data_IF_605195781097
#
_entry.id   IF_605195781097
#
_cell.length_a   1.000
_cell.length_b   1.000
_cell.length_c   1.000
_cell.angle_alpha   90.00
_cell.angle_beta   90.00
_cell.angle_gamma   90.00
#
_symmetry.space_group_name_H-M   'P 1'
#
loop_
_entity.id
_entity.type
_entity.pdbx_description
1 polymer ?
#
# COMPACT_ATOMS: atom_id res chain seq x y z
N UNK A 1 -1.29 -4.93 -9.20
CA UNK A 1 -1.67 -4.43 -7.50
C UNK A 1 -1.00 -5.57 -6.97
N UNK A 2 -1.70 -6.69 -7.15
CA UNK A 2 -1.25 -7.93 -6.33
C UNK A 2 -0.48 -8.41 -6.07
N UNK A 3 0.86 -8.10 -7.44
CA UNK A 3 1.86 -8.82 -7.42
C UNK A 3 3.09 -7.45 -6.54
N UNK A 4 2.83 -6.24 -6.49
CA UNK A 4 3.50 -5.63 -5.61
C UNK A 4 2.84 -5.69 -4.27
N UNK A 5 1.97 -6.12 -3.72
CA UNK A 5 1.49 -6.54 -2.40
C UNK A 5 2.51 -7.58 -1.82
N UNK A 6 2.46 -8.81 -2.77
CA UNK A 6 3.08 -9.82 -2.52
C UNK A 6 4.74 -9.75 -2.23
N UNK A 7 5.24 -8.45 -2.76
CA UNK A 7 6.39 -8.47 -3.33
C UNK A 7 6.57 -7.55 -1.45
N UNK A 8 5.59 -6.62 -0.95
CA UNK A 8 6.01 -6.04 -0.14
C UNK A 8 5.90 -6.80 1.29
N UNK A 9 5.04 -7.66 1.35
CA UNK A 9 5.02 -8.18 2.36
C UNK A 9 6.54 -9.87 1.83
N UNK A 10 6.85 -10.07 1.10
CA UNK A 10 8.04 -10.71 1.11
C UNK A 10 9.24 -10.04 1.47
N UNK A 11 9.11 -9.03 1.20
CA UNK A 11 10.45 -8.04 1.64
C UNK A 11 10.56 -7.95 2.93
N UNK A 12 9.45 -7.58 3.94
CA UNK A 12 8.69 -7.11 4.99
C UNK A 12 9.07 -8.52 5.63
N UNK A 13 9.09 -9.67 5.41
CA UNK A 13 8.71 -10.99 6.30
C UNK A 13 10.39 -11.06 5.90
N UNK A 14 11.19 -10.76 5.16
CA UNK A 14 12.57 -10.39 4.67
C UNK A 14 13.29 -9.68 5.69
N UNK A 15 12.97 -8.90 5.89
CA UNK A 15 13.56 -7.74 7.36
C UNK A 15 13.64 -8.37 8.36
N UNK A 16 12.51 -9.37 8.90
CA UNK A 16 12.29 -9.92 9.91
C UNK A 16 13.10 -11.00 10.45
N UNK A 17 13.71 -11.45 9.68
CA UNK A 17 14.75 -12.54 9.58
C UNK A 17 16.25 -11.88 9.35
N UNK A 18 16.63 -10.71 8.83
CA UNK A 18 17.77 -10.22 8.57
C UNK A 18 18.73 -9.96 9.29
N UNK A 19 18.17 -9.89 10.95
CA UNK A 19 19.18 -10.27 12.24
C UNK A 19 20.42 -9.22 11.50
N UNK A 20 21.86 -9.69 11.84
CA UNK A 20 22.74 -8.53 11.67
C UNK A 20 23.28 -8.83 10.03
N UNK A 21 22.85 -8.87 9.45
CA UNK A 21 23.20 -9.30 7.97
C UNK A 21 22.82 -8.61 7.09
N UNK A 22 24.12 -7.73 6.45
CA UNK A 22 23.29 -6.07 6.01
C UNK A 22 23.25 -6.89 4.61
N UNK A 23 23.36 -8.10 3.73
CA UNK A 23 23.12 -8.50 2.87
C UNK A 23 21.58 -8.99 2.68
N UNK A 24 21.32 -9.86 3.60
CA UNK A 24 19.36 -9.96 3.69
C UNK A 24 18.97 -8.39 4.29
N UNK A 25 19.24 -7.90 4.60
CA UNK A 25 18.88 -6.27 4.91
C UNK A 25 18.88 -5.78 2.93
N UNK A 26 19.61 -5.53 2.84
CA UNK A 26 19.86 -5.35 1.02
C UNK A 26 18.67 -5.87 0.16
N UNK A 27 18.57 -7.46 0.04
CA UNK A 27 18.05 -8.19 -0.83
C UNK A 27 16.13 -7.77 -0.34
N UNK A 28 16.20 -7.98 0.92
CA UNK A 28 14.94 -7.53 1.75
C UNK A 28 14.27 -6.56 1.06
N UNK A 29 15.23 -5.09 1.43
CA UNK A 29 14.86 -3.92 0.72
C UNK A 29 14.68 -3.98 -0.83
N UNK A 30 15.63 -4.55 -1.99
CA UNK A 30 15.53 -4.49 -3.13
C UNK A 30 14.06 -5.12 -3.34
N UNK A 31 13.60 -6.42 -2.71
CA UNK A 31 12.24 -7.03 -3.01
C UNK A 31 11.07 -6.21 -2.76
N UNK A 32 11.13 -5.30 -1.54
CA UNK A 32 10.23 -4.56 -1.08
C UNK A 32 10.20 -3.61 -1.78
N UNK A 33 11.10 -2.72 -2.55
CA UNK A 33 11.11 -1.43 -3.56
C UNK A 33 10.64 -2.41 -5.31
N UNK A 34 10.76 -3.37 -5.18
CA UNK A 34 9.98 -4.19 -6.65
C UNK A 34 8.26 -3.68 -6.09
N UNK A 35 7.98 -3.95 -5.26
CA UNK A 35 6.33 -3.61 -4.67
C UNK A 35 6.08 -2.06 -4.79
N UNK A 36 7.57 -1.24 -4.43
CA UNK A 36 6.85 0.26 -4.63
C UNK A 36 6.84 0.64 -6.36
N UNK A 37 7.57 -0.42 -6.49
CA UNK A 37 7.82 0.56 -8.26
C UNK A 37 6.57 -0.05 -8.92
N UNK A 38 6.19 -1.63 -8.36
CA UNK A 38 5.01 -2.04 -9.24
C UNK A 38 3.84 -1.26 -8.43
N UNK A 39 3.67 -0.55 -7.79
CA UNK A 39 2.31 0.07 -6.44
C UNK A 39 2.78 1.50 -7.20
N UNK A 40 3.58 2.36 -7.31
CA UNK A 40 3.41 3.42 -7.50
C UNK A 40 2.83 4.32 -8.85
N UNK A 41 3.28 3.66 -9.63
CA UNK A 41 2.09 3.78 -11.50
C UNK A 41 0.61 3.21 -11.48
N UNK A 42 0.87 2.10 -10.32
CA UNK A 42 -0.63 0.94 -10.06
C UNK A 42 -1.52 1.96 -9.71
N UNK A 43 -1.57 2.47 -8.78
CA UNK A 43 -2.63 3.34 -8.08
C UNK A 43 -3.16 4.26 -8.89
N UNK A 44 -2.21 5.26 -9.64
CA UNK A 44 -2.69 6.32 -10.83
C UNK A 44 -3.48 5.64 -11.79
N UNK A 45 -2.94 4.59 -12.29
CA UNK A 45 -3.83 3.89 -13.30
C UNK A 45 -4.97 3.44 -13.14
N UNK A 46 -5.17 2.81 -11.75
CA UNK A 46 -6.24 2.51 -11.03
C UNK A 46 -7.33 2.95 -11.05
N UNK A 47 -7.06 4.25 -10.42
CA UNK A 47 -7.95 5.73 -10.26
C UNK A 47 -8.08 6.62 -11.47
N UNK A 48 -7.56 6.18 -12.65
CA UNK A 48 -8.01 6.82 -13.90
C UNK A 48 -8.97 5.83 -14.52
N UNK A 49 -8.75 4.15 -14.54
CA UNK A 49 -9.71 3.44 -14.91
C UNK A 49 -10.98 3.49 -13.94
N UNK A 50 -11.18 3.89 -13.30
CA UNK A 50 -12.24 4.08 -11.94
C UNK A 50 -13.04 5.00 -12.37
N UNK A 51 -12.12 6.24 -12.43
CA UNK A 51 -13.26 7.73 -12.96
C UNK A 51 -13.78 7.86 -13.64
N UNK A 52 -15.15 7.88 -13.84
CA UNK A 52 -16.04 9.01 -14.63
C UNK A 52 -15.83 9.77 -16.11
N UNK A 53 -15.98 10.06 -16.66
CA UNK A 53 -15.32 10.85 -18.00
C UNK A 53 -16.03 12.77 -16.91
N UNK A 54 -14.94 13.19 -16.93
CA UNK A 54 -15.35 14.50 -16.51
C UNK A 54 -14.74 14.64 -14.59
N UNK A 55 -14.81 13.28 -14.07
CA UNK A 55 -14.53 13.43 -12.53
C UNK A 55 -13.16 12.99 -11.97
N UNK A 56 -12.32 12.79 -13.09
CA UNK A 56 -10.87 12.49 -13.03
C UNK A 56 -10.31 13.54 -12.14
N UNK A 57 -10.31 14.76 -12.19
CA UNK A 57 -9.66 15.22 -11.18
C UNK A 57 -10.15 15.43 -9.66
N UNK A 58 -11.25 15.31 -9.67
CA UNK A 58 -12.02 14.88 -8.20
C UNK A 58 -11.75 13.56 -7.46
N UNK A 59 -11.34 12.72 -8.33
CA UNK A 59 -10.59 11.36 -7.79
C UNK A 59 -9.29 11.28 -7.72
N UNK A 60 -8.67 11.96 -8.15
CA UNK A 60 -6.96 12.03 -7.75
C UNK A 60 -7.06 12.85 -7.15
N UNK A 61 -7.84 14.26 -6.67
CA UNK A 61 -8.15 14.35 -5.53
C UNK A 61 -8.06 13.84 -4.09
N UNK A 62 -9.23 13.11 -4.35
CA UNK A 62 -9.19 12.47 -3.35
C UNK A 62 -8.02 11.36 -2.89
N UNK A 63 -7.38 10.54 -4.14
CA UNK A 63 -6.64 9.84 -3.75
C UNK A 63 -5.28 11.32 -3.11
N UNK A 64 -5.25 11.78 -3.30
CA UNK A 64 -4.39 12.68 -2.64
C UNK A 64 -4.21 12.79 -0.99
N UNK A 65 -5.18 12.71 -0.43
CA UNK A 65 -5.61 11.91 0.93
C UNK A 65 -4.88 10.98 1.50
N UNK A 66 -4.28 9.99 0.72
CA UNK A 66 -3.32 9.15 0.75
C UNK A 66 -2.03 9.52 1.43
N UNK A 67 -1.50 11.04 1.16
CA UNK A 67 -0.49 11.48 1.78
C UNK A 67 -0.59 11.96 3.35
N UNK A 68 -1.65 11.71 3.77
CA UNK A 68 -2.19 11.75 5.43
C UNK A 68 -1.61 10.54 5.99
N UNK A 69 -1.36 9.53 5.04
CA UNK A 69 -1.18 8.30 5.71
C UNK A 69 0.28 8.49 6.00
N UNK A 70 1.03 8.65 5.02
CA UNK A 70 2.51 9.23 4.63
C UNK A 70 2.57 10.02 5.86
N UNK A 71 2.20 10.75 6.13
CA UNK A 71 2.33 11.90 7.12
C UNK A 71 2.28 11.18 8.96
N UNK A 72 1.37 10.51 9.11
CA UNK A 72 0.80 9.74 10.37
C UNK A 72 1.94 8.47 10.20
N UNK A 73 2.01 8.17 9.61
CA UNK A 73 3.77 6.66 9.50
C UNK A 73 4.59 6.71 10.44
N UNK A 74 5.37 7.73 10.18
CA UNK A 74 6.49 7.72 10.80
C UNK A 74 6.18 8.04 12.82
N UNK A 75 5.30 9.12 12.88
CA UNK A 75 4.54 8.96 14.08
C UNK A 75 3.82 7.03 14.85
N UNK A 76 3.38 6.46 13.87
CA UNK A 76 2.76 5.58 14.56
C UNK A 76 4.01 4.24 14.53
N UNK A 77 4.96 4.30 13.38
CA UNK A 77 6.09 3.99 13.30
C UNK A 77 7.04 4.02 14.54
N UNK A 78 6.91 5.02 14.80
CA UNK A 78 7.89 5.29 16.15
C UNK A 78 7.64 4.76 17.75
N UNK A 79 6.47 5.37 17.77
CA UNK A 79 5.43 4.74 19.34
C UNK A 79 5.61 3.34 19.13
N UNK A 80 5.75 2.33 17.97
CA UNK A 80 5.78 0.95 17.90
C UNK A 80 7.18 0.50 18.33
N UNK A 81 8.30 0.99 17.94
CA UNK A 81 9.25 0.83 17.61
C UNK A 81 10.32 1.50 19.38
N UNK A 82 9.30 2.01 20.18
CA UNK A 82 9.63 2.89 21.36
C UNK A 82 9.19 1.50 22.37
N UNK A 83 7.80 1.40 22.12
CA UNK A 83 6.89 0.27 22.59
C UNK A 83 6.99 -1.61 22.53
N UNK A 84 7.64 -1.35 21.40
CA UNK A 84 7.52 -2.76 21.40
C UNK A 84 8.86 -3.83 20.91
N UNK A 85 8.89 -4.88 20.53
CA UNK A 85 10.01 -5.22 20.05
C UNK A 85 10.16 -4.88 18.69
N UNK A 86 11.40 -4.54 17.72
CA UNK A 86 11.50 -3.98 16.26
C UNK A 86 10.93 -5.13 15.61
N UNK A 87 10.63 -6.52 15.43
CA UNK A 87 10.14 -7.08 14.90
C UNK A 87 8.51 -6.95 14.59
N UNK A 88 7.61 -6.32 15.37
CA UNK A 88 6.34 -6.11 15.60
C UNK A 88 6.43 -4.93 14.48
N UNK A 89 7.09 -3.89 14.39
CA UNK A 89 6.52 -2.93 12.89
C UNK A 89 6.88 -4.07 11.64
N UNK A 90 7.32 -4.45 11.17
CA UNK A 90 7.65 -5.43 10.19
C UNK A 90 6.02 -6.28 9.95
N UNK A 91 5.63 -7.02 11.07
CA UNK A 91 4.50 -7.73 11.09
C UNK A 91 3.56 -6.69 11.00
N UNK A 92 3.27 -5.40 11.80
CA UNK A 92 1.79 -4.57 11.49
C UNK A 92 2.13 -3.34 10.43
N UNK A 93 3.30 -3.32 9.95
CA UNK A 93 3.19 -2.74 8.48
C UNK A 93 2.69 -4.20 7.30
N UNK A 94 2.88 -5.11 7.27
CA UNK A 94 2.32 -6.85 6.31
C UNK A 94 1.00 -6.73 6.63
N UNK A 95 0.58 -6.46 7.45
CA UNK A 95 -1.09 -6.37 7.77
C UNK A 95 -1.94 -5.01 7.61
N UNK A 96 -1.41 -4.00 7.44
CA UNK A 96 -1.66 -2.68 6.75
C UNK A 96 -1.78 -2.95 5.59
N UNK A 97 -0.52 -3.45 4.81
CA UNK A 97 -0.49 -3.85 3.73
C UNK A 97 -1.60 -4.05 3.03
N UNK A 98 -1.84 -5.47 3.65
CA UNK A 98 -2.94 -7.04 3.47
C UNK A 98 -4.40 -6.37 3.35
N UNK A 99 -4.52 -4.94 4.45
CA UNK A 99 -5.79 -4.80 4.77
C UNK A 99 -6.33 -3.78 3.48
N UNK A 100 -5.11 -3.10 3.45
CA UNK A 100 -5.33 -1.92 2.78
C UNK A 100 -5.97 -2.93 0.82
N UNK A 101 -4.66 -3.51 0.36
CA UNK A 101 -5.16 -4.32 -1.04
C UNK A 101 -6.23 -5.09 -0.87
N UNK A 102 -6.51 -5.77 0.60
CA UNK A 102 -8.25 -6.35 0.58
C UNK A 102 -9.29 -5.14 0.26
N UNK A 103 -9.11 -4.17 0.56
CA UNK A 103 -9.76 -2.66 0.80
C UNK A 103 -10.41 -2.42 -0.55
N UNK A 104 -8.82 -2.46 -1.49
CA UNK A 104 -8.87 -1.82 -2.84
C UNK A 104 -9.41 -2.80 -3.39
N UNK A 105 -9.57 -4.42 -3.41
CA UNK A 105 -10.02 -5.08 -4.18
C UNK A 105 -11.93 -5.14 -3.92
N UNK A 106 -12.14 -4.95 -2.81
CA UNK A 106 -13.64 -4.90 -2.08
C UNK A 106 -14.17 -3.95 -3.02
N UNK A 107 -13.73 -2.44 -3.14
CA UNK A 107 -13.96 -1.24 -3.55
C UNK A 107 -13.60 -1.27 -5.09
N UNK A 108 -12.74 -1.80 -5.90
CA UNK A 108 -13.39 -2.44 -7.09
C UNK A 108 -14.34 -3.46 -7.61
N UNK A 109 -14.52 -3.79 -6.75
CA UNK A 109 -16.07 -4.98 -7.07
C UNK A 109 -17.46 -4.09 -6.75
N UNK A 110 -17.32 -2.98 -5.87
CA UNK A 110 -18.38 -2.01 -5.05
C UNK A 110 -19.46 -1.78 -6.99
N UNK A 111 -20.37 -1.37 -6.59
CA UNK A 111 -21.00 -1.51 -7.89
C UNK A 111 -21.49 0.44 -7.91
N UNK A 112 -21.34 0.91 -8.76
CA UNK A 112 -21.30 2.25 -8.86
C UNK A 112 -22.39 3.00 -8.60
N UNK A 113 -22.53 3.67 -7.54
CA UNK A 113 -23.79 4.54 -6.88
C UNK A 113 -24.52 5.46 -8.09
N UNK A 114 -25.73 4.75 -8.44
CA UNK A 114 -26.14 5.75 -8.95
C UNK A 114 -26.29 5.82 -10.32
N UNK A 115 -25.65 4.78 -11.50
CA UNK A 115 -26.18 5.36 -12.66
C UNK A 115 -27.82 5.14 -13.21
N UNK A 116 -27.81 6.47 -13.39
CA UNK A 116 -29.37 6.45 -14.78
C UNK A 116 -29.64 5.40 -15.84
N UNK A 117 -30.23 4.19 -15.50
CA UNK A 117 -30.11 3.78 -17.36
C UNK A 117 -29.96 4.34 -18.49
N UNK A 118 -29.06 4.86 -18.74
CA UNK A 118 -29.04 6.09 -20.34
C UNK A 118 -29.87 4.84 -21.17
N UNK A 119 -30.97 5.39 -21.81
CA UNK A 119 -31.98 4.60 -22.26
C UNK A 119 -31.46 5.62 -23.93
#
# INVERSE_FOLDING_TARGET
MTAGTLCFVIGLVGFIFSGNSLLLWGMSAAVFTVGEIIYAPGEYMLIDHIAPPGMKASYFSAQSLGWLGAAINPLVSGVVLTSLPPSSLFVILALVIIAAWVLMLKGIRARPWGQPALC
#
